data_IF_317327613490
#
_entry.id   IF_317327613490
#
_cell.length_a   1.000
_cell.length_b   1.000
_cell.length_c   1.000
_cell.angle_alpha   90.00
_cell.angle_beta   90.00
_cell.angle_gamma   90.00
#
_symmetry.space_group_name_H-M   'P 1'
#
loop_
_entity.id
_entity.type
_entity.pdbx_description
1 polymer ?
#
# COMPACT_ATOMS: atom_id res chain seq x y z
N UNK A 1 -8.32 -23.65 -7.55
CA UNK A 1 -7.53 -22.27 -6.81
C UNK A 1 -6.26 -22.37 -6.96
N UNK A 2 -5.54 -23.32 -6.35
CA UNK A 2 -3.83 -22.81 -5.91
C UNK A 2 -3.50 -23.62 -7.32
N UNK A 3 -4.20 -24.68 -8.00
CA UNK A 3 -3.09 -25.56 -9.25
C UNK A 3 -3.63 -24.19 -10.19
N UNK A 4 -4.91 -23.70 -10.44
CA UNK A 4 -5.24 -22.96 -11.24
C UNK A 4 -4.47 -21.76 -11.41
N UNK A 5 -4.43 -21.00 -10.55
CA UNK A 5 -3.51 -20.07 -10.62
C UNK A 5 -1.91 -20.18 -10.92
N UNK A 6 -1.36 -21.78 -10.83
CA UNK A 6 -0.17 -22.24 -11.29
C UNK A 6 -0.02 -22.22 -12.54
N UNK A 7 -1.26 -22.83 -13.72
CA UNK A 7 -1.85 -22.74 -15.13
C UNK A 7 -2.00 -21.22 -15.57
N UNK A 8 -2.27 -20.77 -15.10
CA UNK A 8 -2.25 -19.33 -15.31
C UNK A 8 -1.42 -18.76 -15.29
N UNK A 9 -0.48 -19.30 -14.22
CA UNK A 9 1.07 -18.58 -14.48
C UNK A 9 1.88 -19.01 -15.51
N UNK A 10 1.41 -20.20 -16.27
CA UNK A 10 2.50 -20.96 -17.00
C UNK A 10 2.03 -20.21 -18.28
N UNK A 11 0.93 -19.58 -18.48
CA UNK A 11 0.20 -19.44 -20.07
C UNK A 11 0.57 -17.36 -19.86
N UNK A 12 1.57 -17.21 -18.99
CA UNK A 12 2.14 -15.67 -19.11
C UNK A 12 3.31 -15.42 -19.86
N UNK A 13 4.19 -17.36 -20.34
CA UNK A 13 5.02 -17.45 -21.35
C UNK A 13 4.95 -17.09 -23.00
N UNK A 14 3.78 -17.55 -22.82
CA UNK A 14 2.91 -17.64 -24.26
C UNK A 14 2.78 -16.46 -25.25
N UNK A 15 2.35 -14.90 -24.40
CA UNK A 15 2.55 -13.76 -24.55
C UNK A 15 4.08 -13.00 -24.96
N UNK A 16 4.00 -12.31 -26.19
CA UNK A 16 5.30 -11.38 -26.52
C UNK A 16 5.25 -10.68 -25.82
N UNK A 17 6.75 -9.82 -25.59
CA UNK A 17 7.55 -9.20 -24.38
C UNK A 17 6.60 -7.95 -24.64
N UNK A 18 5.45 -7.30 -25.67
CA UNK A 18 5.20 -5.88 -26.33
C UNK A 18 4.00 -6.15 -25.34
N UNK A 19 3.21 -7.67 -25.26
CA UNK A 19 2.35 -7.95 -25.14
C UNK A 19 1.80 -7.45 -23.38
N UNK A 20 1.77 -6.23 -22.77
CA UNK A 20 1.39 -5.99 -21.60
C UNK A 20 -0.25 -5.85 -21.17
N UNK A 21 -0.85 -5.61 -22.03
CA UNK A 21 -2.21 -5.37 -21.96
C UNK A 21 -2.94 -7.04 -21.35
N UNK A 22 -2.47 -8.05 -22.80
CA UNK A 22 -2.79 -9.18 -22.58
C UNK A 22 -2.29 -10.20 -21.19
N UNK A 23 -1.06 -9.91 -20.60
CA UNK A 23 -0.28 -10.39 -19.93
C UNK A 23 -0.98 -9.45 -18.58
N UNK A 24 -1.37 -8.64 -18.32
CA UNK A 24 -2.16 -7.73 -17.39
C UNK A 24 -3.14 -8.16 -16.55
N UNK A 25 -4.44 -9.02 -18.07
CA UNK A 25 -5.53 -9.84 -17.80
C UNK A 25 -5.30 -10.90 -16.89
N UNK A 26 -4.36 -11.78 -17.65
CA UNK A 26 -4.08 -13.03 -16.75
C UNK A 26 -3.46 -12.82 -15.10
N UNK A 27 -2.27 -11.72 -14.96
CA UNK A 27 -1.96 -11.53 -13.73
C UNK A 27 -3.10 -10.82 -12.92
N UNK A 28 -4.11 -10.51 -13.27
CA UNK A 28 -5.58 -9.75 -12.31
C UNK A 28 -5.77 -11.14 -11.82
N UNK A 29 -6.24 -11.97 -12.93
CA UNK A 29 -6.62 -13.01 -12.32
C UNK A 29 -6.11 -13.99 -11.48
N UNK A 30 -4.77 -14.21 -11.68
CA UNK A 30 -3.77 -14.90 -10.74
C UNK A 30 -3.82 -14.13 -9.55
N UNK A 31 -4.02 -12.99 -9.33
CA UNK A 31 -3.97 -11.98 -8.01
C UNK A 31 -5.67 -12.58 -6.91
N UNK A 32 -6.36 -12.22 -8.28
CA UNK A 32 -7.89 -12.87 -7.84
C UNK A 32 -8.04 -14.18 -7.14
N UNK A 33 -7.56 -15.18 -7.78
CA UNK A 33 -7.28 -16.46 -7.22
C UNK A 33 -6.76 -16.78 -5.68
N UNK A 34 -5.54 -15.81 -5.99
CA UNK A 34 -4.66 -15.68 -4.66
C UNK A 34 -5.58 -15.34 -3.58
N UNK A 35 -6.19 -13.95 -4.02
CA UNK A 35 -6.95 -13.81 -2.29
C UNK A 35 -8.02 -14.52 -1.95
N UNK A 36 -8.82 -15.13 -2.91
CA UNK A 36 -9.62 -16.12 -2.54
C UNK A 36 -9.09 -17.11 -1.75
N UNK A 37 -7.93 -17.30 -2.11
CA UNK A 37 -7.33 -18.36 -1.71
C UNK A 37 -6.73 -18.16 0.24
N UNK A 38 -6.69 -17.43 0.34
CA UNK A 38 -6.09 -16.17 1.33
C UNK A 38 -7.25 -16.11 2.45
N UNK A 39 -8.50 -15.68 1.59
CA UNK A 39 -10.03 -15.98 2.44
C UNK A 39 -10.03 -17.82 2.73
N UNK A 40 -9.89 -18.32 2.28
CA UNK A 40 -10.64 -20.02 2.17
C UNK A 40 -9.58 -20.55 3.36
N UNK A 41 -7.99 -20.18 2.85
CA UNK A 41 -6.89 -20.62 3.95
C UNK A 41 -7.31 -19.94 5.34
N UNK A 42 -7.98 -19.06 5.56
CA UNK A 42 -8.39 -18.17 7.11
C UNK A 42 -9.28 -19.15 7.67
N UNK A 43 -10.26 -18.84 6.67
CA UNK A 43 -11.53 -19.69 7.17
C UNK A 43 -11.22 -21.36 7.90
N UNK A 44 -10.30 -21.75 6.88
CA UNK A 44 -10.23 -23.14 7.55
C UNK A 44 -9.27 -23.47 8.58
N UNK A 45 -8.24 -21.77 8.73
CA UNK A 45 -7.62 -22.06 10.50
C UNK A 45 -8.07 -21.52 11.21
N UNK A 46 -9.49 -20.62 11.30
CA UNK A 46 -9.81 -19.94 12.12
C UNK A 46 -11.37 -20.13 12.47
N UNK A 47 -12.26 -20.41 11.63
CA UNK A 47 -13.68 -20.95 11.70
C UNK A 47 -14.17 -19.40 11.48
N UNK A 48 -13.54 -18.46 10.99
CA UNK A 48 -14.18 -17.10 10.52
C UNK A 48 -13.82 -16.76 9.09
N UNK A 49 -14.57 -15.99 8.80
CA UNK A 49 -14.54 -15.06 7.47
C UNK A 49 -13.35 -14.09 7.69
N UNK A 50 -12.40 -14.27 6.66
CA UNK A 50 -11.34 -13.07 6.48
C UNK A 50 -11.91 -11.91 6.51
N UNK A 51 -11.54 -11.08 7.57
CA UNK A 51 -12.16 -9.37 7.00
C UNK A 51 -11.35 -9.03 5.45
N UNK A 52 -11.75 -8.31 4.70
CA UNK A 52 -11.42 -7.90 3.88
C UNK A 52 -10.05 -6.99 4.08
N UNK A 53 -9.18 -7.24 3.92
CA UNK A 53 -7.85 -6.27 4.29
C UNK A 53 -8.21 -4.93 3.62
N UNK A 54 -8.47 -3.86 3.87
CA UNK A 54 -8.59 -2.79 2.84
C UNK A 54 -7.79 -2.04 1.78
N UNK A 55 -8.54 -2.85 0.81
CA UNK A 55 -7.67 -2.86 -0.31
C UNK A 55 -7.61 -0.79 -0.61
N UNK A 56 -6.42 -0.58 -0.51
CA UNK A 56 -6.20 0.98 -0.78
C UNK A 56 -5.39 1.24 0.29
N UNK A 57 -4.43 0.48 1.48
CA UNK A 57 -3.51 1.35 1.89
C UNK A 57 -2.23 0.02 1.25
N UNK A 58 -2.31 1.21 -0.32
CA UNK A 58 -1.47 1.45 -0.47
C UNK A 58 -0.42 2.28 0.46
N UNK A 59 0.81 2.26 1.22
CA UNK A 59 1.00 3.59 1.72
C UNK A 59 1.30 4.96 0.89
N UNK A 60 0.87 5.65 0.60
CA UNK A 60 1.39 7.07 0.33
C UNK A 60 2.86 6.65 0.04
N UNK A 61 3.62 6.77 -1.00
CA UNK A 61 4.77 6.63 -1.76
C UNK A 61 5.11 7.95 -2.18
N UNK A 62 4.00 9.23 -2.56
CA UNK A 62 4.36 10.43 -2.37
C UNK A 62 3.20 11.32 -1.94
N UNK A 63 3.15 12.61 -1.75
CA UNK A 63 2.39 13.53 -1.14
C UNK A 63 1.29 14.05 -2.40
N UNK A 64 -0.22 13.63 -2.07
CA UNK A 64 -1.05 14.18 -3.24
C UNK A 64 -1.29 15.76 -3.42
N UNK A 65 -0.86 16.44 -4.36
CA UNK A 65 -0.83 17.86 -4.75
C UNK A 65 -2.10 17.94 -5.58
N UNK A 66 -2.94 19.45 -5.14
CA UNK A 66 -3.35 19.64 -5.89
C UNK A 66 -5.07 19.85 -5.10
N UNK A 67 -4.85 19.30 -3.73
CA UNK A 67 -6.31 19.34 -3.13
C UNK A 67 -6.21 19.91 -2.23
N UNK A 68 -7.59 20.09 -1.87
CA UNK A 68 -8.39 21.19 -1.15
C UNK A 68 -7.71 21.22 0.17
N UNK A 69 -7.31 22.22 0.66
CA UNK A 69 -6.86 22.70 2.00
C UNK A 69 -7.39 21.60 3.13
N UNK A 70 -8.37 21.15 3.79
CA UNK A 70 -9.42 20.42 4.03
C UNK A 70 -8.62 18.82 3.94
N UNK A 71 -8.55 18.46 2.63
CA UNK A 71 -7.59 17.31 2.43
C UNK A 71 -6.75 17.05 2.72
N UNK A 72 -5.52 18.40 2.19
CA UNK A 72 -4.41 18.38 2.54
C UNK A 72 -4.23 18.23 4.15
N UNK A 73 -4.88 18.86 5.59
CA UNK A 73 -4.95 18.78 6.67
C UNK A 73 -5.49 17.06 6.91
N UNK A 74 -6.02 16.47 6.38
CA UNK A 74 -6.96 15.18 6.73
C UNK A 74 -5.81 14.11 6.23
N UNK A 75 -4.88 14.21 4.84
CA UNK A 75 -3.67 13.68 4.71
C UNK A 75 -2.64 13.51 5.72
N UNK A 76 -2.35 14.95 5.60
CA UNK A 76 -1.16 14.96 6.94
C UNK A 76 -2.13 14.48 8.39
N UNK A 77 -2.99 14.70 8.93
CA UNK A 77 -2.69 14.08 9.97
C UNK A 77 -2.77 12.41 9.80
N UNK A 78 -3.33 11.78 8.58
CA UNK A 78 -2.97 10.54 8.59
C UNK A 78 -1.27 10.19 8.38
N UNK A 79 -0.71 10.90 7.73
CA UNK A 79 0.53 10.72 7.65
C UNK A 79 1.29 10.77 8.78
N UNK A 80 1.11 11.94 10.25
CA UNK A 80 1.59 12.07 11.06
C UNK A 80 1.26 10.29 12.11
N UNK A 81 0.00 9.84 12.21
CA UNK A 81 -0.32 8.68 12.80
C UNK A 81 0.53 7.68 12.46
N UNK A 82 0.79 8.05 10.94
CA UNK A 82 1.46 6.35 10.41
C UNK A 82 3.08 6.54 10.84
N UNK A 83 4.08 8.02 10.95
CA UNK A 83 5.01 8.45 11.69
C UNK A 83 5.53 7.43 12.96
N UNK A 84 4.22 8.07 13.82
CA UNK A 84 3.91 7.87 15.28
C UNK A 84 3.89 6.10 15.28
N UNK A 85 3.12 5.25 15.10
CA UNK A 85 3.20 3.76 15.07
C UNK A 85 4.51 3.45 14.18
N UNK A 86 4.86 3.82 13.10
CA UNK A 86 6.45 3.59 12.75
C UNK A 86 7.60 3.76 13.52
N UNK A 87 7.33 4.83 14.34
CA UNK A 87 8.42 4.78 15.32
C UNK A 87 8.81 4.21 16.48
N UNK A 88 7.21 3.96 17.03
CA UNK A 88 6.97 3.22 18.09
C UNK A 88 7.38 1.50 17.50
N UNK A 89 7.20 1.61 16.47
CA UNK A 89 7.55 -0.04 16.15
C UNK A 89 9.03 -0.06 16.28
N UNK A 90 9.98 0.44 15.72
CA UNK A 90 11.39 0.45 15.69
C UNK A 90 12.05 0.50 17.19
N UNK A 91 11.17 1.31 17.71
CA UNK A 91 11.54 1.50 19.15
C UNK A 91 11.30 0.27 20.02
N UNK A 92 10.16 -0.55 20.38
CA UNK A 92 9.62 -1.36 20.85
C UNK A 92 10.33 -3.26 20.26
N UNK A 93 11.03 -2.82 19.13
CA UNK A 93 11.81 -4.50 18.44
C UNK A 93 12.84 -3.65 17.62
N UNK A 94 14.01 -3.42 18.15
CA UNK A 94 15.09 -2.64 17.58
C UNK A 94 15.87 -4.16 17.15
N UNK A 95 15.97 -4.93 17.60
CA UNK A 95 16.58 -6.21 16.51
C UNK A 95 15.63 -6.51 15.73
N UNK A 96 14.26 -6.42 15.11
CA UNK A 96 13.50 -6.93 14.09
C UNK A 96 14.15 -6.95 12.76
N UNK A 97 14.50 -7.76 12.03
CA UNK A 97 14.81 -8.65 10.57
C UNK A 97 14.53 -7.18 9.48
N UNK A 98 13.15 -6.60 10.10
CA UNK A 98 12.62 -5.67 9.16
C UNK A 98 13.05 -4.21 9.31
N UNK A 99 13.81 -3.72 10.42
CA UNK A 99 13.89 -2.56 11.30
C UNK A 99 14.79 -2.06 9.99
N UNK A 100 15.55 -2.13 9.18
CA UNK A 100 15.84 -1.05 8.09
C UNK A 100 14.98 -0.76 7.01
N UNK A 101 14.39 -1.56 6.78
CA UNK A 101 12.95 -1.19 5.98
C UNK A 101 11.71 -0.36 7.11
N UNK A 102 11.49 -0.37 7.47
CA UNK A 102 10.68 0.75 9.01
C UNK A 102 11.71 2.16 9.06
N UNK A 103 12.85 2.21 9.13
CA UNK A 103 13.25 3.22 9.23
C UNK A 103 13.10 3.94 7.65
N UNK A 104 13.27 3.22 6.17
CA UNK A 104 13.44 3.33 4.91
C UNK A 104 11.39 4.35 5.16
N UNK A 105 10.85 3.30 5.42
CA UNK A 105 9.57 3.64 5.35
C UNK A 105 9.08 5.30 6.47
N UNK A 106 9.78 5.11 7.67
CA UNK A 106 9.77 6.68 7.89
C UNK A 106 9.86 7.53 7.26
N UNK A 107 11.45 7.90 6.87
CA UNK A 107 12.15 8.80 6.47
C UNK A 107 11.07 9.04 4.83
N UNK A 108 10.51 8.52 4.42
CA UNK A 108 9.33 8.93 3.39
C UNK A 108 8.38 8.79 4.39
N UNK A 109 7.88 8.96 5.10
CA UNK A 109 6.62 9.32 5.41
C UNK A 109 7.11 10.73 6.04
N UNK A 110 8.12 11.37 6.72
CA UNK A 110 8.68 12.57 6.89
C UNK A 110 8.76 13.25 5.70
N UNK A 111 9.65 12.99 4.62
CA UNK A 111 9.39 13.38 3.68
C UNK A 111 7.81 13.89 3.57
N UNK A 112 6.78 13.30 3.06
CA UNK A 112 5.63 13.03 2.43
C UNK A 112 4.82 14.33 3.31
N UNK A 113 4.88 14.50 4.71
CA UNK A 113 4.85 15.46 5.90
C UNK A 113 5.36 16.77 5.28
N UNK A 114 6.61 16.71 4.86
CA UNK A 114 7.12 18.21 4.88
C UNK A 114 6.37 18.69 3.41
N UNK A 115 5.95 17.95 2.58
CA UNK A 115 5.19 18.20 1.48
C UNK A 115 3.80 18.89 1.84
N UNK A 116 3.26 17.90 1.98
CA UNK A 116 1.81 18.18 2.68
C UNK A 116 1.77 19.94 3.60
N UNK A 117 2.84 19.87 4.36
CA UNK A 117 3.41 21.31 5.22
C UNK A 117 3.63 22.36 4.26
N UNK A 118 4.07 21.78 3.01
CA UNK A 118 5.10 23.04 1.88
C UNK A 118 3.37 23.48 1.32
N UNK A 119 2.67 22.20 0.67
CA UNK A 119 1.04 22.87 0.06
C UNK A 119 0.36 23.66 0.81
N UNK A 120 0.66 22.78 2.14
CA UNK A 120 -0.75 24.06 3.35
C UNK A 120 -0.20 25.38 3.33
N UNK A 121 0.98 25.51 3.26
CA UNK A 121 2.09 27.23 3.45
C UNK A 121 0.98 27.38 1.90
N UNK A 122 1.56 26.72 1.02
CA UNK A 122 1.22 27.38 -0.17
C UNK A 122 -0.26 28.14 -0.73
N UNK A 123 -0.97 27.08 -0.48
CA UNK A 123 -2.52 27.36 -0.20
C UNK A 123 -3.38 28.26 0.48
N UNK A 124 -2.65 28.81 1.69
CA UNK A 124 -2.79 29.97 2.71
C UNK A 124 -2.13 30.85 2.17
N UNK A 125 -1.40 31.36 0.94
CA UNK A 125 -0.75 32.64 0.64
C UNK A 125 -1.70 32.64 -0.76
N UNK A 126 -1.98 31.64 -1.29
CA UNK A 126 -2.88 31.45 -2.81
C UNK A 126 -4.38 32.20 -2.40
N UNK A 127 -4.76 31.95 -0.85
CA UNK A 127 -5.77 32.19 -0.40
C UNK A 127 -5.93 33.83 0.20
N UNK A 128 -5.00 34.49 0.60
CA UNK A 128 -4.86 35.53 1.40
C UNK A 128 -4.37 36.75 0.77
#
# INVERSE_FOLDING_TARGET
MHKEAALLSNTLADFADSDTAGRKVVIDQIITIREEWKDVRHELTTGEKRKPEPTGRVKPTEARLGISEAEVRAELQKTRVNISKTKKKIEESPEHKNRASWETDLARLEAIKNDYETELIRLKHETA
#
